data_IF_967140148695
#
_entry.id   IF_967140148695
#
_cell.length_a   1.000
_cell.length_b   1.000
_cell.length_c   1.000
_cell.angle_alpha   90.00
_cell.angle_beta   90.00
_cell.angle_gamma   90.00
#
_symmetry.space_group_name_H-M   'P 1'
#
loop_
_entity.id
_entity.type
_entity.pdbx_description
1 polymer ?
#
# COMPACT_ATOMS: atom_id res chain seq x y z
N UNK A 1 -16.02 -2.69 -12.53
CA UNK A 1 -15.96 -1.38 -11.61
C UNK A 1 -14.83 -1.32 -11.34
N UNK A 2 -13.38 -0.97 -11.19
CA UNK A 2 -12.04 -1.16 -10.38
C UNK A 2 -12.27 -0.37 -9.44
N UNK A 3 -11.92 -0.86 -7.83
CA UNK A 3 -11.86 0.32 -6.93
C UNK A 3 -10.01 0.43 -6.52
N UNK A 4 -9.59 1.19 -6.09
CA UNK A 4 -8.10 1.44 -6.00
C UNK A 4 -8.58 1.83 -4.17
N UNK A 5 -8.21 1.30 -3.27
CA UNK A 5 -8.09 1.68 -1.95
C UNK A 5 -6.42 2.08 -1.84
N UNK A 6 -5.98 3.01 -1.06
CA UNK A 6 -4.68 3.41 -0.08
C UNK A 6 -4.73 3.58 0.69
N UNK A 7 -4.15 3.17 1.82
CA UNK A 7 -4.29 2.78 3.31
C UNK A 7 -3.21 2.79 4.12
N UNK A 8 -2.53 3.46 4.85
CA UNK A 8 -1.52 3.52 5.41
C UNK A 8 -1.75 3.63 7.16
N UNK A 9 -1.33 2.98 7.76
CA UNK A 9 -1.74 2.84 9.38
C UNK A 9 -0.12 2.80 9.78
N UNK A 10 0.49 3.55 10.63
CA UNK A 10 1.80 2.98 11.34
C UNK A 10 1.89 2.18 12.13
N UNK A 11 2.72 1.62 12.41
CA UNK A 11 2.88 0.35 13.63
C UNK A 11 2.07 0.94 15.32
N UNK A 12 1.36 -0.36 15.79
CA UNK A 12 1.02 -0.63 17.16
C UNK A 12 -0.20 0.26 17.13
N UNK A 13 -1.32 -0.55 16.98
CA UNK A 13 -2.63 -0.23 17.55
C UNK A 13 -3.41 -1.73 17.55
N UNK A 14 -4.35 -1.95 18.71
CA UNK A 14 -4.99 -3.08 18.70
C UNK A 14 -6.64 -2.17 17.87
N UNK A 15 -7.22 -3.07 17.58
CA UNK A 15 -8.17 -3.12 16.70
C UNK A 15 -9.68 -2.54 17.52
N UNK A 16 -10.15 -1.89 17.65
CA UNK A 16 -11.36 -1.79 18.38
C UNK A 16 -12.34 -2.60 17.61
N UNK A 17 -12.74 -4.02 17.96
CA UNK A 17 -13.84 -4.73 17.65
C UNK A 17 -15.05 -4.39 18.03
N UNK A 18 -15.58 -3.21 17.05
CA UNK A 18 -17.14 -2.83 17.18
C UNK A 18 -17.90 -3.88 16.09
N UNK A 19 -18.46 -4.95 16.77
CA UNK A 19 -19.16 -6.05 16.12
C UNK A 19 -20.20 -4.88 14.80
N UNK A 20 -19.74 -4.71 14.02
CA UNK A 20 -20.65 -3.91 13.10
C UNK A 20 -20.52 -4.91 11.84
N UNK A 21 -21.72 -6.37 11.61
CA UNK A 21 -21.86 -6.52 10.71
C UNK A 21 -21.60 -5.84 9.29
N UNK A 22 -20.61 -6.08 8.62
CA UNK A 22 -20.38 -5.48 7.30
C UNK A 22 -21.56 -5.64 6.68
N UNK A 23 -22.62 -4.93 6.05
CA UNK A 23 -23.37 -5.07 4.87
C UNK A 23 -22.73 -4.68 3.58
N UNK A 24 -21.14 -5.08 3.51
CA UNK A 24 -20.81 -4.30 2.36
C UNK A 24 -21.45 -4.15 0.82
N UNK A 25 -22.72 -4.70 0.76
CA UNK A 25 -23.81 -3.94 -0.32
C UNK A 25 -24.91 -4.57 0.61
N UNK A 26 -26.51 -4.03 0.25
CA UNK A 26 -27.48 -4.48 0.09
C UNK A 26 -28.37 -4.74 1.28
N UNK A 27 -28.87 -3.27 1.83
CA UNK A 27 -30.42 -3.20 1.60
C UNK A 27 -31.14 -1.73 2.77
N UNK A 28 -31.62 -0.83 1.75
CA UNK A 28 -32.59 0.07 2.27
C UNK A 28 -33.54 -1.31 3.12
N UNK A 29 -34.12 -1.09 4.42
CA UNK A 29 -35.24 -1.96 4.89
C UNK A 29 -36.14 -0.50 5.01
N UNK A 30 -37.03 -0.91 3.79
CA UNK A 30 -38.88 0.17 3.97
C UNK A 30 -39.00 -0.23 4.88
N UNK A 31 -39.47 0.72 6.18
CA UNK A 31 -40.11 0.75 7.00
C UNK A 31 -41.54 0.79 6.50
N UNK A 32 -42.14 -0.46 6.34
CA UNK A 32 -43.82 -0.41 6.31
C UNK A 32 -44.13 0.22 7.41
N UNK A 33 -44.94 1.32 6.84
CA UNK A 33 -46.14 2.79 7.27
C UNK A 33 -47.24 2.35 6.28
N UNK A 34 -47.97 1.93 6.84
CA UNK A 34 -49.74 2.01 6.30
C UNK A 34 -49.95 2.42 5.01
N UNK A 35 -50.73 2.28 3.98
CA UNK A 35 -51.14 2.29 2.99
C UNK A 35 -52.23 3.58 3.10
N UNK A 36 -51.99 4.71 2.59
CA UNK A 36 -53.30 5.51 2.65
C UNK A 36 -53.77 5.59 1.24
N UNK A 37 -54.85 5.34 0.94
CA UNK A 37 -55.24 4.96 -0.09
C UNK A 37 -55.42 6.13 -1.12
N UNK A 38 -55.28 7.50 -0.71
CA UNK A 38 -55.70 8.95 -1.30
C UNK A 38 -54.68 9.91 -1.95
N UNK A 39 -54.04 9.51 -2.61
CA UNK A 39 -52.75 9.99 -3.42
C UNK A 39 -52.48 9.84 -4.70
N UNK A 40 -52.76 9.98 -5.60
CA UNK A 40 -52.39 10.09 -7.75
C UNK A 40 -51.54 11.23 -7.41
N UNK A 41 -50.32 11.08 -7.38
CA UNK A 41 -49.49 11.62 -8.25
C UNK A 41 -48.25 11.64 -9.15
N UNK A 42 -48.87 11.80 -10.38
CA UNK A 42 -47.89 10.97 -11.76
C UNK A 42 -46.56 11.63 -11.50
N UNK A 43 -45.46 11.17 -11.37
CA UNK A 43 -44.22 11.51 -11.37
C UNK A 43 -43.62 10.96 -12.91
N UNK A 44 -42.69 11.75 -13.62
CA UNK A 44 -42.04 11.27 -14.91
C UNK A 44 -41.27 11.04 -14.42
N UNK A 45 -40.10 10.67 -15.58
CA UNK A 45 -38.37 10.04 -15.08
C UNK A 45 -37.78 10.98 -14.65
N UNK A 46 -37.67 11.79 -13.20
CA UNK A 46 -36.19 12.18 -12.97
C UNK A 46 -35.79 11.30 -12.73
N UNK A 47 -34.52 11.66 -13.73
CA UNK A 47 -33.28 10.22 -13.69
C UNK A 47 -32.20 11.40 -12.15
N UNK A 48 -33.12 10.30 -11.29
CA UNK A 48 -32.14 10.72 -9.72
C UNK A 48 -30.50 11.17 -9.81
N UNK A 49 -30.01 12.07 -9.27
CA UNK A 49 -28.50 12.50 -9.74
C UNK A 49 -27.57 10.79 -9.07
N UNK A 50 -26.55 10.39 -9.53
CA UNK A 50 -25.30 9.32 -8.74
C UNK A 50 -25.82 9.33 -7.55
N UNK A 51 -25.91 8.76 -6.43
CA UNK A 51 -25.62 8.95 -5.39
C UNK A 51 -23.97 8.92 -5.09
N UNK A 52 -23.65 10.24 -3.94
CA UNK A 52 -22.13 10.23 -3.93
C UNK A 52 -21.62 8.90 -3.49
N UNK A 53 -21.03 8.54 -3.77
CA UNK A 53 -19.90 7.27 -2.86
C UNK A 53 -19.16 8.22 -2.14
N UNK A 54 -19.23 7.72 -0.63
CA UNK A 54 -17.89 8.10 0.08
C UNK A 54 -17.01 7.64 0.63
N UNK A 55 -15.50 7.55 1.02
CA UNK A 55 -15.04 6.77 1.81
C UNK A 55 -15.60 6.55 3.03
N UNK A 56 -15.97 5.21 3.67
CA UNK A 56 -16.55 4.92 4.97
C UNK A 56 -15.74 5.36 6.45
N UNK A 57 -14.44 5.18 6.21
CA UNK A 57 -13.57 6.13 7.14
C UNK A 57 -13.33 7.68 6.89
N UNK A 58 -12.75 7.78 6.01
CA UNK A 58 -12.41 9.39 6.01
C UNK A 58 -14.17 10.22 5.54
N UNK A 59 -15.22 9.64 5.30
CA UNK A 59 -16.05 10.73 4.71
C UNK A 59 -15.64 11.28 3.07
N UNK A 60 -14.65 11.22 2.55
CA UNK A 60 -14.27 11.75 1.49
C UNK A 60 -14.85 11.45 0.60
N UNK A 61 -15.25 12.36 -0.82
CA UNK A 61 -15.52 11.28 -2.20
C UNK A 61 -14.43 10.48 -3.02
N UNK A 62 -15.34 9.53 -3.45
CA UNK A 62 -14.00 8.98 -4.06
C UNK A 62 -13.45 9.86 -5.24
N UNK A 63 -11.80 9.02 -5.56
CA UNK A 63 -11.67 10.18 -6.89
C UNK A 63 -11.62 8.90 -7.79
N UNK A 64 -12.01 9.29 -9.37
CA UNK A 64 -12.20 8.83 -10.05
C UNK A 64 -11.17 9.37 -11.53
N UNK A 65 -10.51 8.49 -12.38
CA UNK A 65 -9.72 8.49 -13.44
C UNK A 65 -10.31 7.86 -14.55
N UNK A 66 -10.15 7.84 -15.82
CA UNK A 66 -10.49 7.18 -16.85
C UNK A 66 -8.93 6.66 -17.28
N UNK A 67 -9.42 5.35 -17.97
CA UNK A 67 -8.12 4.76 -19.24
C UNK A 67 -8.40 4.44 -20.11
N UNK A 68 -8.86 5.47 -21.11
CA UNK A 68 -9.79 5.22 -22.36
C UNK A 68 -9.12 4.17 -22.82
N UNK A 69 -7.70 3.31 -23.46
CA UNK A 69 -7.16 2.45 -24.06
C UNK A 69 -8.19 1.51 -23.47
N UNK A 70 -8.19 0.65 -22.52
CA UNK A 70 -8.92 -0.09 -21.59
C UNK A 70 -10.30 -0.53 -21.85
N UNK A 71 -10.93 0.93 -21.54
CA UNK A 71 -12.55 1.16 -21.55
C UNK A 71 -12.93 1.57 -19.72
N UNK A 72 -11.68 0.78 -19.22
CA UNK A 72 -11.51 1.48 -17.30
C UNK A 72 -12.30 3.12 -17.12
N UNK A 73 -12.80 2.58 -15.60
CA UNK A 73 -12.64 4.01 -14.94
C UNK A 73 -12.61 3.65 -13.77
N UNK A 74 -11.27 3.66 -13.33
CA UNK A 74 -11.02 3.40 -11.67
C UNK A 74 -11.41 4.44 -10.78
N UNK A 75 -12.63 4.13 -9.65
CA UNK A 75 -12.43 4.77 -8.55
C UNK A 75 -11.33 4.07 -7.62
N UNK A 76 -10.70 5.91 -6.78
CA UNK A 76 -10.20 5.53 -5.88
C UNK A 76 -10.32 6.60 -4.53
N UNK A 77 -9.88 6.33 -3.41
CA UNK A 77 -9.81 6.48 -2.12
C UNK A 77 -8.32 6.26 -1.64
N UNK A 78 -8.07 7.29 -0.49
CA UNK A 78 -6.83 7.44 0.24
C UNK A 78 -7.14 7.44 2.01
N UNK A 79 -6.52 6.93 2.42
CA UNK A 79 -6.66 7.21 4.39
C UNK A 79 -5.12 6.95 4.40
N UNK A 80 -4.62 8.15 5.51
CA UNK A 80 -3.39 8.08 6.17
C UNK A 80 -4.17 8.31 7.24
N UNK A 81 -3.04 7.49 8.82
CA UNK A 81 -3.61 7.41 10.03
C UNK A 81 -2.05 6.99 10.65
N UNK A 82 -1.60 8.28 11.33
CA UNK A 82 -0.32 8.09 12.44
C UNK A 82 -0.53 7.08 13.41
N UNK A 83 0.46 6.60 13.55
CA UNK A 83 0.76 5.54 14.75
C UNK A 83 0.50 5.64 15.82
N UNK A 84 0.21 4.82 16.99
CA UNK A 84 -0.39 5.28 18.30
C UNK A 84 1.44 4.77 19.28
N UNK A 85 1.63 6.06 19.73
CA UNK A 85 2.72 6.04 20.51
C UNK A 85 2.32 6.78 21.67
N UNK A 86 1.87 5.79 23.11
CA UNK A 86 1.77 6.47 24.29
C UNK A 86 2.90 7.41 24.72
N UNK A 87 4.14 7.32 24.78
CA UNK A 87 4.76 7.65 25.38
C UNK A 87 5.78 9.06 24.07
N UNK A 88 5.18 9.36 23.22
CA UNK A 88 5.00 10.25 21.98
C UNK A 88 3.87 10.83 21.26
N UNK A 89 3.00 11.70 21.81
CA UNK A 89 2.03 11.87 21.60
C UNK A 89 1.65 12.49 20.49
N UNK A 90 3.15 13.53 20.43
CA UNK A 90 3.07 14.17 19.20
C UNK A 90 4.32 13.78 18.40
N UNK A 91 4.46 12.82 18.34
CA UNK A 91 5.58 11.81 16.96
C UNK A 91 4.73 12.12 15.71
N UNK A 92 5.21 12.60 15.10
CA UNK A 92 4.72 13.09 13.40
C UNK A 92 3.74 11.57 12.53
N UNK A 93 3.19 11.71 11.87
CA UNK A 93 2.82 10.54 10.81
C UNK A 93 3.83 10.34 9.90
N UNK A 94 4.63 9.02 10.08
CA UNK A 94 5.75 8.13 9.49
C UNK A 94 5.24 7.97 8.11
N UNK A 95 4.12 7.37 7.79
CA UNK A 95 3.36 7.06 6.59
C UNK A 95 3.33 8.18 5.75
N UNK A 96 3.64 7.96 4.29
CA UNK A 96 3.12 9.20 3.53
C UNK A 96 2.91 8.12 2.28
N UNK A 97 1.91 9.08 1.68
CA UNK A 97 1.36 8.20 0.01
C UNK A 97 0.68 9.37 -0.57
N UNK A 98 0.90 8.78 -1.87
CA UNK A 98 0.55 10.02 -2.86
C UNK A 98 -0.46 9.07 -4.22
N UNK A 99 -1.28 9.78 -4.58
CA UNK A 99 -1.80 9.43 -5.67
C UNK A 99 -1.81 10.73 -6.79
N UNK A 100 -1.30 9.83 -8.02
CA UNK A 100 -1.40 10.99 -9.41
C UNK A 100 -1.69 10.39 -10.55
N UNK A 101 -2.76 11.15 -11.11
CA UNK A 101 -3.48 10.89 -11.95
C UNK A 101 -3.21 11.48 -13.56
N UNK A 102 -3.21 11.07 -14.73
CA UNK A 102 -2.80 11.36 -15.92
C UNK A 102 -1.34 11.57 -15.67
N UNK A 103 -0.55 10.52 -15.03
CA UNK A 103 0.77 10.96 -14.94
C UNK A 103 1.52 11.45 -16.55
N UNK A 104 2.72 11.48 -16.41
CA UNK A 104 3.35 12.40 -17.92
C UNK A 104 2.04 13.27 -18.96
N UNK A 105 0.73 13.66 -18.38
CA UNK A 105 -0.35 13.70 -18.91
C UNK A 105 -1.08 12.94 -19.65
N UNK A 106 -0.46 11.81 -19.48
CA UNK A 106 -1.31 10.61 -20.59
C UNK A 106 -2.41 10.11 -19.58
N UNK A 107 -3.67 10.18 -20.34
CA UNK A 107 -4.68 9.93 -19.85
C UNK A 107 -4.80 7.91 -18.89
N UNK A 108 -4.10 7.36 -19.96
CA UNK A 108 -3.53 5.72 -19.61
C UNK A 108 -2.91 5.60 -18.73
N UNK A 109 -2.44 6.45 -17.68
CA UNK A 109 -1.49 6.57 -16.92
C UNK A 109 -1.91 6.91 -15.02
N UNK A 110 -1.73 6.27 -14.13
CA UNK A 110 -2.19 6.46 -12.86
C UNK A 110 -0.90 5.83 -12.48
N UNK A 111 -0.47 6.66 -11.11
CA UNK A 111 0.40 6.15 -9.95
C UNK A 111 -0.04 6.31 -8.90
N UNK A 112 0.28 4.93 -8.45
CA UNK A 112 -0.52 5.17 -6.28
C UNK A 112 1.16 4.41 -5.75
N UNK A 113 1.51 5.15 -4.81
CA UNK A 113 2.56 4.96 -4.01
C UNK A 113 2.06 5.03 -2.38
N UNK A 114 2.87 3.90 -1.79
CA UNK A 114 2.59 4.22 0.08
C UNK A 114 4.04 4.29 0.08
N UNK A 115 4.37 4.74 1.18
CA UNK A 115 6.03 5.11 1.90
C UNK A 115 5.66 4.64 3.66
N UNK A 116 6.31 3.60 3.85
CA UNK A 116 5.81 3.37 5.59
C UNK A 116 7.50 4.22 6.59
N UNK A 117 7.70 4.66 6.99
CA UNK A 117 8.88 5.74 7.38
C UNK A 117 9.57 4.91 8.63
N UNK A 118 10.86 4.82 9.06
CA UNK A 118 11.13 4.67 10.17
C UNK A 118 12.12 5.06 10.59
N UNK A 119 12.79 5.36 11.92
CA UNK A 119 14.26 5.67 12.26
C UNK A 119 13.63 7.33 13.01
N UNK A 120 14.31 8.18 12.99
CA UNK A 120 14.03 9.45 13.95
C UNK A 120 13.61 10.52 13.04
N UNK A 121 14.01 10.12 11.66
CA UNK A 121 13.86 11.00 10.79
C UNK A 121 12.90 10.18 9.29
N UNK A 122 11.94 9.64 10.06
CA UNK A 122 10.69 8.87 8.98
C UNK A 122 10.13 9.67 7.87
N UNK A 123 9.35 10.44 8.32
CA UNK A 123 8.50 11.26 8.22
C UNK A 123 9.04 12.14 6.71
N UNK A 124 10.76 12.52 7.00
CA UNK A 124 11.10 12.77 5.97
C UNK A 124 11.79 12.52 5.17
N UNK A 125 12.55 10.97 4.93
CA UNK A 125 12.71 9.77 4.62
C UNK A 125 11.71 9.80 3.44
N UNK A 126 10.16 9.78 4.07
CA UNK A 126 8.84 8.73 3.35
C UNK A 126 8.22 9.69 2.40
N UNK A 127 8.56 11.29 2.92
CA UNK A 127 8.31 12.09 2.08
C UNK A 127 9.12 12.71 0.77
N UNK A 128 10.33 12.66 1.00
CA UNK A 128 11.31 12.74 0.00
C UNK A 128 11.13 11.97 -0.84
N UNK A 129 11.55 10.65 -0.07
CA UNK A 129 11.47 9.28 -0.81
C UNK A 129 10.07 9.30 -2.00
N UNK A 130 8.82 9.72 -1.23
CA UNK A 130 7.68 9.88 -2.34
C UNK A 130 7.62 11.08 -3.39
N UNK A 131 8.05 11.87 -3.05
CA UNK A 131 8.30 13.10 -3.54
C UNK A 131 9.05 12.74 -4.63
N UNK A 132 10.14 12.68 -4.57
CA UNK A 132 11.36 12.64 -5.27
C UNK A 132 11.59 11.20 -6.64
N UNK A 133 11.00 10.19 -5.75
CA UNK A 133 10.84 9.09 -6.68
C UNK A 133 9.82 9.04 -8.15
N UNK A 134 8.56 10.11 -7.58
CA UNK A 134 7.36 10.73 -8.27
C UNK A 134 7.84 11.83 -9.52
N UNK A 135 8.55 12.31 -9.34
CA UNK A 135 9.51 13.83 -10.12
C UNK A 135 10.71 12.63 -11.12
N UNK A 136 11.01 11.87 -10.65
CA UNK A 136 11.98 11.59 -11.42
C UNK A 136 11.36 10.18 -12.40
N UNK A 137 10.38 9.39 -12.48
CA UNK A 137 9.81 8.61 -12.69
C UNK A 137 8.49 9.74 -13.79
N UNK A 138 8.14 10.96 -13.44
CA UNK A 138 7.48 11.85 -14.38
C UNK A 138 8.31 12.18 -15.11
N UNK A 139 9.70 12.19 -15.16
CA UNK A 139 10.77 12.84 -16.22
C UNK A 139 11.32 11.84 -16.57
N UNK A 140 11.10 10.30 -16.55
CA UNK A 140 11.52 9.47 -17.45
C UNK A 140 10.77 9.31 -18.53
N UNK A 141 10.90 9.38 -19.94
CA UNK A 141 10.95 9.18 -21.20
C UNK A 141 10.58 7.51 -21.59
N UNK A 142 10.82 6.46 -20.93
CA UNK A 142 11.16 5.11 -20.56
C UNK A 142 9.92 4.23 -20.03
N UNK A 143 9.44 5.49 -19.11
CA UNK A 143 8.11 5.27 -18.01
C UNK A 143 7.23 4.22 -18.72
N UNK A 144 6.92 4.64 -19.96
CA UNK A 144 5.48 3.69 -20.86
C UNK A 144 6.63 2.58 -21.72
N UNK A 145 7.73 2.71 -22.30
CA UNK A 145 8.09 1.82 -23.11
C UNK A 145 8.81 1.04 -22.64
N UNK A 146 9.84 1.02 -21.71
CA UNK A 146 10.50 -0.02 -20.89
C UNK A 146 10.81 0.66 -19.40
N UNK A 147 9.08 0.41 -18.31
CA UNK A 147 8.53 0.30 -17.63
C UNK A 147 9.59 -0.42 -16.59
N UNK A 148 10.38 -1.09 -16.82
CA UNK A 148 11.27 -2.05 -15.69
C UNK A 148 12.37 -1.26 -15.08
N UNK A 149 13.18 -0.76 -16.83
CA UNK A 149 14.76 0.40 -16.58
C UNK A 149 14.24 1.17 -15.79
N UNK A 150 13.05 2.02 -16.23
CA UNK A 150 12.65 3.21 -15.60
C UNK A 150 12.78 3.47 -14.22
N UNK A 151 11.43 2.55 -13.73
CA UNK A 151 11.84 2.14 -11.74
C UNK A 151 12.97 2.03 -11.29
N UNK A 152 14.02 0.67 -12.28
CA UNK A 152 15.27 1.07 -11.55
C UNK A 152 16.36 1.90 -11.80
N UNK A 153 15.99 2.67 -12.31
CA UNK A 153 16.89 3.90 -12.69
C UNK A 153 16.40 4.90 -11.51
N UNK A 154 15.01 5.23 -11.35
CA UNK A 154 13.95 6.08 -10.94
C UNK A 154 14.51 5.62 -9.35
N UNK A 155 14.26 4.40 -8.47
CA UNK A 155 14.66 3.81 -7.54
C UNK A 155 16.19 3.95 -6.93
N UNK A 156 17.38 3.64 -7.77
CA UNK A 156 18.51 4.35 -7.59
C UNK A 156 19.17 5.67 -7.23
N UNK A 157 18.44 6.26 -8.25
CA UNK A 157 18.90 7.52 -8.30
C UNK A 157 18.01 8.42 -7.36
N UNK A 158 16.57 7.87 -6.97
CA UNK A 158 16.18 8.51 -5.39
C UNK A 158 16.91 8.30 -4.10
N UNK A 159 17.35 6.92 -4.32
CA UNK A 159 17.82 6.68 -2.51
C UNK A 159 19.71 7.08 -2.81
N UNK A 160 19.81 7.35 -4.22
CA UNK A 160 21.09 8.44 -3.78
C UNK A 160 20.95 10.03 -3.88
N UNK A 161 19.94 10.49 -4.89
CA UNK A 161 19.44 11.60 -4.26
C UNK A 161 19.27 12.14 -2.30
N UNK A 162 18.75 11.17 -1.77
CA UNK A 162 18.13 11.25 0.10
C UNK A 162 19.76 10.70 0.60
N UNK A 163 20.72 10.32 0.26
CA UNK A 163 21.98 9.96 0.86
C UNK A 163 22.66 11.42 0.75
N UNK A 164 22.31 12.25 -0.61
CA UNK A 164 22.75 13.57 -1.15
C UNK A 164 22.45 14.39 -0.01
N UNK A 165 20.79 14.14 0.48
CA UNK A 165 20.16 15.59 1.04
C UNK A 165 20.73 15.80 2.53
N UNK A 166 19.77 16.50 3.16
CA UNK A 166 19.81 17.08 4.60
C UNK A 166 19.72 16.20 5.11
N UNK A 167 19.08 15.39 4.99
CA UNK A 167 18.00 14.33 5.93
C UNK A 167 18.78 13.29 6.66
N UNK A 168 19.74 12.94 8.03
CA UNK A 168 20.45 11.99 8.22
C UNK A 168 19.45 10.59 8.03
N UNK A 169 19.66 10.17 6.94
CA UNK A 169 19.57 8.57 6.73
C UNK A 169 20.36 7.24 7.00
N UNK A 170 20.89 7.55 7.85
CA UNK A 170 22.35 6.40 8.44
C UNK A 170 21.32 5.25 8.89
N UNK A 171 20.47 5.99 9.56
CA UNK A 171 19.69 5.02 10.38
C UNK A 171 18.31 4.97 10.79
N UNK A 172 17.58 5.97 9.37
CA UNK A 172 16.16 6.52 9.12
C UNK A 172 16.07 5.71 7.42
N UNK A 173 14.92 5.59 7.35
CA UNK A 173 14.78 5.03 5.59
C UNK A 173 13.34 4.97 5.65
N UNK A 174 12.84 4.40 4.54
CA UNK A 174 11.45 3.87 4.15
C UNK A 174 11.60 3.01 3.34
N UNK A 175 10.25 2.06 3.25
CA UNK A 175 9.56 1.42 2.15
C UNK A 175 8.96 2.17 1.12
N UNK A 176 9.26 1.42 0.40
CA UNK A 176 8.34 1.85 -0.97
C UNK A 176 7.46 0.69 -1.77
N UNK A 177 6.06 0.93 -1.85
CA UNK A 177 5.61 0.24 -2.78
C UNK A 177 4.76 1.00 -3.77
N UNK A 178 4.23 0.65 -4.81
CA UNK A 178 3.82 1.33 -5.63
C UNK A 178 3.19 0.68 -7.16
N UNK A 179 2.02 1.20 -7.27
CA UNK A 179 1.17 0.73 -8.44
C UNK A 179 1.32 1.72 -9.63
N UNK A 180 1.79 1.48 -10.74
CA UNK A 180 1.28 1.98 -12.30
C UNK A 180 0.20 1.33 -12.65
N UNK A 181 -0.82 2.13 -13.07
CA UNK A 181 -1.98 1.58 -13.94
C UNK A 181 -1.13 2.28 -15.40
N UNK A 182 -1.15 1.19 -16.25
CA UNK A 182 -0.83 1.66 -17.65
C UNK A 182 -1.82 0.88 -18.53
N UNK A 183 -2.76 1.41 -18.82
CA UNK A 183 -3.62 0.85 -19.87
C UNK A 183 -4.22 0.04 -19.56
N UNK A 184 -4.64 -1.20 -19.59
CA UNK A 184 -4.61 -2.69 -19.36
C UNK A 184 -3.94 -3.51 -18.20
N UNK A 185 -3.16 -2.72 -17.66
CA UNK A 185 -1.60 -3.46 -16.80
C UNK A 185 -0.90 -2.77 -15.73
N UNK A 186 -1.31 -3.64 -14.75
CA UNK A 186 -0.71 -2.93 -13.81
C UNK A 186 0.54 -3.41 -13.21
N UNK A 187 1.79 -2.21 -13.20
CA UNK A 187 3.28 -2.89 -12.65
C UNK A 187 3.45 -2.13 -11.49
N UNK A 188 3.79 -3.14 -10.85
CA UNK A 188 3.77 -3.27 -9.30
C UNK A 188 5.78 -3.05 -8.92
N UNK A 189 5.76 -2.00 -7.88
CA UNK A 189 7.07 -2.30 -7.57
C UNK A 189 7.61 -2.09 -6.04
N UNK A 190 8.14 -2.61 -5.15
CA UNK A 190 8.08 -2.84 -4.14
C UNK A 190 9.28 -2.54 -3.11
N UNK A 191 9.60 -2.13 -2.53
CA UNK A 191 11.07 -2.25 -1.67
C UNK A 191 10.97 -2.10 -0.27
N UNK A 192 11.16 -3.13 0.97
CA UNK A 192 10.66 -3.15 1.95
C UNK A 192 9.38 -4.33 2.33
N UNK A 193 8.32 -3.72 3.20
CA UNK A 193 7.24 -4.82 3.90
C UNK A 193 5.88 -4.51 3.51
N UNK A 194 5.52 -3.01 2.63
CA UNK A 194 4.43 -2.91 2.04
C UNK A 194 4.09 -3.61 1.28
N UNK A 195 2.70 -3.68 1.07
CA UNK A 195 2.05 -4.59 0.35
C UNK A 195 1.13 -4.49 -0.92
N UNK A 196 0.44 -4.90 -1.57
CA UNK A 196 -0.42 -4.73 -2.86
C UNK A 196 -1.35 -5.88 -2.84
N UNK A 197 -2.69 -6.19 -2.95
CA UNK A 197 -3.11 -7.05 -3.07
C UNK A 197 -4.68 -6.83 -3.97
N UNK A 198 -4.72 -7.64 -4.71
CA UNK A 198 -5.64 -7.48 -5.98
C UNK A 198 -7.06 -8.48 -5.47
N UNK A 199 -8.50 -7.53 -5.31
CA UNK A 199 -9.76 -8.78 -5.33
C UNK A 199 -10.10 -8.99 -6.82
N UNK A 200 -9.81 -10.04 -7.05
CA UNK A 200 -10.24 -11.30 -7.91
C UNK A 200 -11.58 -11.83 -8.04
N UNK A 201 -12.36 -11.64 -8.84
CA UNK A 201 -13.35 -12.82 -8.91
C UNK A 201 -13.23 -13.70 -9.53
N UNK A 202 -13.31 -15.24 -8.73
CA UNK A 202 -13.15 -16.37 -9.32
C UNK A 202 -14.28 -17.15 -9.86
N UNK A 203 -15.42 -16.42 -10.04
CA UNK A 203 -16.97 -17.08 -10.73
C UNK A 203 -17.76 -17.17 -9.27
N UNK A 204 -17.19 -17.37 -8.24
CA UNK A 204 -18.24 -17.50 -6.72
C UNK A 204 -17.96 -16.48 -5.77
N UNK A 205 -16.89 -15.85 -5.38
CA UNK A 205 -16.50 -14.86 -4.26
C UNK A 205 -15.04 -13.94 -4.94
N UNK A 206 -14.76 -13.28 -4.22
CA UNK A 206 -13.40 -12.64 -4.23
C UNK A 206 -12.68 -13.45 -3.65
N UNK A 207 -11.29 -14.00 -4.67
CA UNK A 207 -10.31 -13.95 -3.82
C UNK A 207 -8.92 -13.03 -3.99
N UNK A 208 -8.16 -13.16 -2.78
CA UNK A 208 -7.08 -12.28 -2.78
C UNK A 208 -5.86 -12.98 -3.85
N UNK A 209 -5.14 -12.15 -4.58
CA UNK A 209 -4.08 -12.24 -5.51
C UNK A 209 -2.72 -11.27 -4.94
N UNK A 210 -1.89 -12.12 -4.05
CA UNK A 210 -0.81 -10.68 -4.05
C UNK A 210 -0.10 -10.44 -4.72
N UNK A 211 0.14 -9.15 -5.35
CA UNK A 211 0.44 -8.45 -6.10
C UNK A 211 1.97 -8.06 -6.04
N UNK A 212 2.69 -8.12 -4.21
CA UNK A 212 4.39 -8.08 -3.95
C UNK A 212 4.66 -9.32 -2.89
N UNK A 213 5.44 -9.04 -2.23
CA UNK A 213 6.44 -9.67 -1.51
C UNK A 213 7.01 -9.10 -0.86
N UNK A 214 6.84 -9.59 0.62
CA UNK A 214 7.99 -8.66 1.83
C UNK A 214 9.27 -8.72 1.01
N UNK A 215 10.20 -7.87 2.00
CA UNK A 215 11.42 -7.82 1.99
C UNK A 215 11.93 -8.38 3.16
N UNK A 216 12.03 -9.54 3.96
CA UNK A 216 12.13 -10.34 5.30
C UNK A 216 13.40 -10.74 5.46
N UNK A 217 14.55 -10.29 6.49
CA UNK A 217 15.97 -10.66 6.17
C UNK A 217 16.03 -12.25 6.20
N UNK A 218 15.18 -12.87 6.81
CA UNK A 218 15.17 -14.37 6.65
C UNK A 218 14.44 -14.89 5.51
N UNK A 219 13.88 -14.51 4.47
CA UNK A 219 13.13 -14.77 3.36
C UNK A 219 14.37 -15.66 2.07
N UNK A 220 14.45 -16.70 1.57
CA UNK A 220 15.37 -17.30 0.83
C UNK A 220 16.29 -16.54 -0.05
N UNK A 221 15.67 -15.72 -0.88
CA UNK A 221 16.33 -15.32 -1.65
C UNK A 221 17.29 -13.70 -1.28
N UNK A 222 16.68 -13.14 0.14
CA UNK A 222 17.19 -12.25 0.58
C UNK A 222 18.33 -12.60 1.51
N UNK A 223 17.66 -13.21 2.54
CA UNK A 223 19.17 -14.23 3.63
C UNK A 223 20.40 -14.88 2.37
N UNK A 224 20.00 -15.36 1.61
CA UNK A 224 21.12 -16.25 0.52
C UNK A 224 21.69 -14.54 0.05
N UNK A 225 21.50 -13.67 -0.40
CA UNK A 225 22.12 -12.35 -0.94
C UNK A 225 22.61 -11.54 0.88
N UNK A 226 22.13 -11.39 1.66
CA UNK A 226 22.38 -11.19 3.27
C UNK A 226 23.86 -11.58 3.46
N UNK A 227 23.52 -13.09 3.22
CA UNK A 227 24.87 -14.11 3.33
C UNK A 227 25.91 -13.40 3.51
N UNK A 228 25.86 -13.70 1.61
CA UNK A 228 27.11 -12.59 0.97
C UNK A 228 27.86 -11.67 1.06
N UNK A 229 27.11 -10.72 1.82
CA UNK A 229 27.57 -9.38 2.75
C UNK A 229 27.95 -9.77 4.16
N UNK A 230 27.87 -10.82 4.51
CA UNK A 230 28.38 -10.89 6.09
C UNK A 230 27.69 -10.48 7.01
N UNK A 231 25.90 -10.12 6.13
CA UNK A 231 25.01 -9.62 7.48
C UNK A 231 25.29 -10.33 8.88
N UNK A 232 24.90 -9.85 9.73
CA UNK A 232 24.50 -10.45 10.80
C UNK A 232 22.91 -10.61 11.29
N UNK A 233 22.03 -11.39 10.79
CA UNK A 233 20.50 -11.47 11.48
C UNK A 233 20.20 -12.32 12.86
N UNK A 234 19.94 -11.73 13.46
CA UNK A 234 18.79 -11.99 14.83
C UNK A 234 17.47 -11.90 15.17
N UNK A 235 16.69 -12.57 15.89
CA UNK A 235 15.63 -12.99 15.99
C UNK A 235 14.93 -14.53 15.24
N UNK A 236 13.62 -14.46 16.08
CA UNK A 236 13.15 -16.29 15.82
C UNK A 236 12.15 -16.08 14.32
N UNK A 237 12.06 -16.43 13.49
CA UNK A 237 10.65 -16.59 12.99
C UNK A 237 9.82 -17.52 13.34
N UNK A 238 8.63 -17.28 13.96
CA UNK A 238 8.03 -17.79 13.63
C UNK A 238 7.30 -18.19 12.43
N UNK A 239 7.37 -19.37 11.53
CA UNK A 239 7.43 -19.68 9.93
C UNK A 239 5.51 -19.61 9.95
N UNK A 240 4.82 -20.03 11.21
CA UNK A 240 3.63 -19.90 11.16
C UNK A 240 3.26 -18.25 11.73
N UNK A 241 4.19 -17.24 11.38
CA UNK A 241 3.79 -16.00 12.04
C UNK A 241 2.64 -15.29 10.86
N UNK A 242 2.20 -15.83 9.65
CA UNK A 242 1.81 -15.59 9.02
C UNK A 242 0.25 -16.01 9.52
N UNK A 243 -0.28 -16.48 10.97
CA UNK A 243 -0.94 -16.99 11.98
C UNK A 243 -1.47 -15.70 12.22
N UNK A 244 -2.59 -15.12 12.13
CA UNK A 244 -3.92 -14.37 12.44
C UNK A 244 -3.77 -15.38 14.45
N UNK A 245 -3.19 -15.00 15.79
CA UNK A 245 -4.01 -15.72 16.54
C UNK A 245 -4.64 -14.18 17.26
N UNK A 246 -6.31 -14.94 16.75
CA UNK A 246 -7.08 -13.95 17.86
C UNK A 246 -6.58 -13.90 19.27
N UNK A 247 -5.87 -14.14 19.65
CA UNK A 247 -5.55 -14.23 21.03
C UNK A 247 -4.53 -12.87 21.24
N UNK A 248 -5.06 -12.43 22.14
CA UNK A 248 -4.08 -11.00 22.42
C UNK A 248 -3.07 -10.89 23.26
N UNK A 249 -2.66 -11.82 23.65
CA UNK A 249 -2.22 -12.62 24.69
C UNK A 249 -0.34 -13.57 24.40
N UNK A 250 -0.43 -13.78 22.61
CA UNK A 250 0.59 -14.56 22.22
C UNK A 250 2.09 -13.82 22.12
N UNK A 251 2.71 -14.04 22.97
CA UNK A 251 3.76 -13.45 22.34
C UNK A 251 4.63 -13.66 21.25
N UNK A 252 5.13 -12.72 20.33
CA UNK A 252 4.98 -12.48 19.25
C UNK A 252 6.44 -12.40 19.47
N UNK A 253 7.34 -13.65 18.92
CA UNK A 253 8.88 -13.01 18.67
C UNK A 253 9.35 -11.99 18.05
N UNK A 254 10.01 -11.25 18.52
CA UNK A 254 10.72 -10.59 17.85
C UNK A 254 11.11 -10.42 16.67
N UNK A 255 10.70 -9.79 15.83
CA UNK A 255 11.03 -10.19 13.69
C UNK A 255 12.62 -10.07 13.85
N UNK A 256 12.95 -11.11 13.10
CA UNK A 256 14.30 -11.12 12.30
C UNK A 256 14.63 -9.75 11.84
N UNK A 257 15.78 -8.69 12.50
CA UNK A 257 16.49 -8.31 12.12
C UNK A 257 17.82 -7.89 11.65
N UNK A 258 18.07 -7.32 10.48
CA UNK A 258 19.66 -6.84 10.71
C UNK A 258 19.88 -5.45 11.23
N UNK A 259 21.41 -6.53 11.56
CA UNK A 259 22.03 -5.55 12.79
C UNK A 259 23.62 -5.09 12.17
N UNK A 260 23.54 -3.56 12.22
CA UNK A 260 25.43 -3.10 12.25
C UNK A 260 25.30 -2.60 13.56
N UNK A 261 26.38 -2.74 14.07
CA UNK A 261 26.24 -2.44 15.75
C UNK A 261 25.11 -2.22 16.46
N UNK A 262 25.42 -1.30 16.90
CA UNK A 262 23.65 -0.94 17.72
C UNK A 262 22.51 -0.90 16.98
N UNK A 263 22.32 -1.04 15.74
CA UNK A 263 21.09 -0.16 14.91
C UNK A 263 20.53 -2.27 14.73
N UNK A 264 19.37 -2.33 14.57
CA UNK A 264 18.80 -3.29 14.03
C UNK A 264 17.48 -2.99 13.34
N UNK A 265 17.43 -3.34 11.88
CA UNK A 265 16.14 -3.10 10.81
C UNK A 265 15.66 -4.45 10.28
N UNK A 266 14.20 -4.60 10.41
CA UNK A 266 13.47 -5.75 10.28
C UNK A 266 13.40 -5.62 8.67
N UNK A 267 14.02 -5.07 7.77
CA UNK A 267 13.56 -5.32 6.46
C UNK A 267 15.17 -5.81 5.77
N UNK A 268 14.91 -6.22 4.90
CA UNK A 268 15.93 -6.73 4.14
C UNK A 268 16.24 -5.75 3.11
N UNK A 269 15.25 -4.36 2.28
CA UNK A 269 15.23 -3.38 1.43
C UNK A 269 14.82 -2.59 2.38
N UNK A 270 15.31 -1.35 1.76
CA UNK A 270 15.01 -0.20 2.22
C UNK A 270 15.31 1.17 1.47
N UNK A 271 14.90 2.69 1.21
CA UNK A 271 15.46 3.38 0.88
C UNK A 271 15.72 3.99 1.90
N UNK A 272 17.39 4.66 1.91
CA UNK A 272 18.26 4.75 3.58
C UNK A 272 18.76 3.94 4.02
N UNK A 273 18.87 3.99 5.31
CA UNK A 273 19.28 3.07 6.33
C UNK A 273 21.04 3.22 5.74
N UNK A 274 21.35 4.25 5.35
CA UNK A 274 23.05 3.56 4.83
C UNK A 274 23.93 2.96 5.59
N UNK A 275 23.57 2.68 6.94
CA UNK A 275 24.79 2.41 7.83
C UNK A 275 24.46 0.35 7.22
N UNK A 276 23.35 0.10 7.08
CA UNK A 276 23.10 -1.11 6.67
C UNK A 276 23.29 -1.37 5.20
N UNK A 277 23.39 -0.38 4.22
CA UNK A 277 24.35 -0.93 2.58
C UNK A 277 24.92 -1.74 2.85
N UNK A 278 25.84 -1.65 3.71
CA UNK A 278 27.25 -2.10 4.06
C UNK A 278 27.02 -3.67 4.09
N UNK A 279 26.04 -4.05 4.86
CA UNK A 279 26.06 -5.36 4.91
C UNK A 279 24.63 -6.09 4.12
N UNK A 280 24.75 -5.46 2.72
CA UNK A 280 23.71 -5.80 2.04
C UNK A 280 22.07 -5.41 1.83
N UNK A 281 21.62 -4.48 2.83
CA UNK A 281 20.58 -3.55 2.32
C UNK A 281 20.75 -3.15 1.38
N UNK A 282 19.67 -3.03 0.36
CA UNK A 282 19.38 -2.44 -0.73
C UNK A 282 18.09 -1.73 -1.55
N UNK A 283 18.36 -0.61 -2.00
CA UNK A 283 16.74 0.17 -2.70
C UNK A 283 16.38 -0.37 -4.15
N UNK A 284 16.64 -1.66 -4.25
CA UNK A 284 16.66 -2.29 -5.67
C UNK A 284 14.96 -2.67 -5.67
N UNK A 285 14.02 -2.31 -6.29
CA UNK A 285 12.62 -2.70 -6.33
C UNK A 285 12.36 -4.31 -6.96
N UNK A 286 11.70 -5.24 -6.34
CA UNK A 286 10.79 -6.16 -7.06
C UNK A 286 9.92 -5.83 -7.44
N UNK A 287 9.68 -6.22 -9.44
CA UNK A 287 8.82 -5.53 -10.36
C UNK A 287 7.60 -6.83 -10.58
N UNK A 288 6.47 -6.82 -10.24
CA UNK A 288 5.56 -7.39 -11.21
C UNK A 288 4.57 -6.95 -11.85
N UNK A 289 4.27 -7.38 -13.21
CA UNK A 289 3.54 -6.73 -14.06
C UNK A 289 2.39 -8.26 -14.20
N UNK A 290 0.93 -7.07 -13.78
CA UNK A 290 -0.01 -7.94 -13.69
C UNK A 290 -0.77 -7.53 -14.67
N UNK A 291 -1.28 -8.13 -16.13
CA UNK A 291 -2.57 -8.30 -17.08
C UNK A 291 -3.66 -7.82 -16.55
N UNK A 292 -4.15 -6.64 -16.26
CA UNK A 292 -5.70 -6.94 -16.04
C UNK A 292 -7.01 -7.74 -16.93
N UNK A 293 -7.83 -8.19 -16.20
CA UNK A 293 -9.05 -8.92 -17.22
C UNK A 293 -10.36 -8.50 -16.25
N UNK A 294 -11.36 -8.63 -16.66
CA UNK A 294 -12.75 -8.38 -15.80
C UNK A 294 -12.73 -9.04 -14.82
N UNK A 295 -12.37 -9.84 -14.42
CA UNK A 295 -12.54 -10.49 -12.96
C UNK A 295 -11.34 -9.80 -12.13
N UNK A 296 -10.79 -8.94 -12.57
CA UNK A 296 -10.16 -7.95 -11.39
C UNK A 296 -11.02 -6.41 -11.17
N UNK A 297 -11.12 -6.69 -9.31
CA UNK A 297 -12.13 -6.06 -8.91
C UNK A 297 -11.80 -4.98 -8.24
N UNK A 298 -10.69 -4.65 -7.43
CA UNK A 298 -9.86 -3.56 -7.14
C UNK A 298 -9.14 -4.29 -6.88
N UNK A 299 -7.87 -3.30 -6.38
CA UNK A 299 -6.41 -3.61 -5.32
C UNK A 299 -6.50 -2.50 -4.76
N UNK A 300 -5.45 -3.10 -3.67
CA UNK A 300 -5.45 -2.10 -2.39
C UNK A 300 -3.70 -2.31 -2.14
N UNK A 301 -3.31 -0.90 -1.80
CA UNK A 301 -1.98 -1.07 -1.62
C UNK A 301 -1.84 -0.04 -0.02
N UNK A 302 -0.80 -0.94 0.44
CA UNK A 302 -1.08 -0.54 2.22
C UNK A 302 0.24 -0.29 2.71
N UNK A 303 0.65 -0.04 3.90
CA UNK A 303 2.10 -0.35 4.92
C UNK A 303 1.60 -1.75 5.62
N UNK A 304 2.64 -1.81 6.06
CA UNK A 304 2.39 -3.18 7.20
C UNK A 304 1.27 -3.51 8.15
N UNK A 305 1.35 -1.73 8.71
CA UNK A 305 0.18 -1.33 10.20
C UNK A 305 -1.08 -1.70 9.35
N UNK A 306 -1.58 -2.56 8.06
CA UNK A 306 -2.48 -3.06 7.70
C UNK A 306 -2.61 -3.98 7.98
N UNK A 307 -1.47 -4.93 7.56
CA UNK A 307 -0.98 -6.42 6.85
C UNK A 307 -0.47 -7.24 7.99
N UNK A 308 -0.24 -6.27 9.13
CA UNK A 308 -0.08 -6.98 10.54
C UNK A 308 -1.26 -7.18 11.54
N UNK A 309 -2.32 -6.66 10.85
CA UNK A 309 -4.01 -6.96 11.70
C UNK A 309 -4.68 -7.48 10.55
N UNK A 310 -4.68 -7.18 9.12
CA UNK A 310 -5.63 -8.11 8.10
C UNK A 310 -4.85 -8.89 7.50
N UNK A 311 -5.73 -10.54 7.02
CA UNK A 311 -5.12 -11.09 6.09
C UNK A 311 -5.65 -10.64 4.70
N UNK A 312 -4.27 -10.66 3.46
CA UNK A 312 -5.20 -10.68 1.88
C UNK A 312 -6.17 -11.16 1.68
N UNK A 313 -7.08 -12.30 2.09
CA UNK A 313 -8.18 -12.63 2.25
C UNK A 313 -9.23 -12.04 2.92
N UNK A 314 -8.82 -11.40 4.09
CA UNK A 314 -9.55 -10.59 4.84
C UNK A 314 -9.92 -9.20 4.16
N UNK A 315 -8.69 -8.96 3.04
CA UNK A 315 -9.15 -7.59 2.75
C UNK A 315 -9.60 -7.42 1.24
N UNK A 316 -9.15 -8.61 1.01
CA UNK A 316 -10.44 -9.04 -0.42
C UNK A 316 -11.84 -9.75 -0.24
N UNK A 317 -12.23 -10.29 1.03
CA UNK A 317 -13.80 -10.14 1.27
C UNK A 317 -13.77 -9.58 2.28
N UNK A 318 -15.00 -8.94 2.18
CA UNK A 318 -15.38 -7.97 2.59
C UNK A 318 -16.68 -8.66 3.49
#
# INVERSE_FOLDING_TARGET
>A
MACVHVECFGHYKKWCRCRCRCNCCVHCHATHAAADPSRVHEYGPSIAPPHRVRHVLSGASLGSSAVPCAGLRPQYSSLTQRGYYPGWPDRANEDSFCVKTQFQGNPDLHFFGVFDGHGDFSAQCSAFVRDRLTDILAGDPRLWENTTEAYRSAFAATNMALHDSEIDDSSSGTTAVTVLVRGDTLVVANVGDSWVVAGVWDGDCVVAEDLSSDHKPLWEDERERLRQYGAMVSGEEDPNARSWSDDEETYRPDPPRLWVRDFGLALSRSFGDSDLESVGLIAVPELKVVKLTANHSFFVVASNGVFDFLSSQAMAGG
#
